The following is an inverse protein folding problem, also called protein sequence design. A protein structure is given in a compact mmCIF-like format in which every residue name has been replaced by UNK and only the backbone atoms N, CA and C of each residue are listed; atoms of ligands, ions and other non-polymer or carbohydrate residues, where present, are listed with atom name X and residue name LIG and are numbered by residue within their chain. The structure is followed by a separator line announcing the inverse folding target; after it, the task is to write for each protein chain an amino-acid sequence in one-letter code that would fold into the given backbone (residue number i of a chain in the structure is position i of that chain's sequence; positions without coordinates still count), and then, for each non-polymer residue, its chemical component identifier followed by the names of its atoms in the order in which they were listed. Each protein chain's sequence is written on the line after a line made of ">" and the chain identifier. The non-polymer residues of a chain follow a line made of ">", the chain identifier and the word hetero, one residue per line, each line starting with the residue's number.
data_IF_714171524815
#
_entry.id   IF_714171524815
#
_cell.length_a   1.000
_cell.length_b   1.000
_cell.length_c   1.000
_cell.angle_alpha   90.00
_cell.angle_beta   90.00
_cell.angle_gamma   90.00
#
_symmetry.space_group_name_H-M   'P 1'
#
loop_
_entity.id
_entity.type
_entity.pdbx_description
1 polymer ?
#
# COMPACT_ATOMS: atom_id res chain seq x y z
N UNK A 1 3.34 9.87 -12.71
CA UNK A 1 2.71 10.88 -12.92
C UNK A 1 2.45 11.79 -11.93
N UNK A 2 3.85 12.81 -12.84
CA UNK A 2 3.87 14.41 -11.23
C UNK A 2 2.62 15.23 -11.68
N UNK A 3 1.75 15.12 -11.09
CA UNK A 3 0.73 15.85 -11.07
C UNK A 3 0.36 16.60 -9.39
N UNK A 4 -0.48 17.24 -9.22
CA UNK A 4 -0.86 17.64 -7.67
C UNK A 4 -2.20 17.35 -7.56
N UNK A 5 -2.67 16.32 -6.72
CA UNK A 5 -1.59 15.07 -5.96
C UNK A 5 -0.84 14.27 -7.07
N UNK A 6 0.37 13.24 -6.73
CA UNK A 6 0.82 12.49 -7.30
C UNK A 6 0.43 11.86 -7.67
N UNK A 7 0.72 10.91 -9.01
CA UNK A 7 0.05 9.39 -8.90
C UNK A 7 1.09 8.47 -9.07
N UNK A 8 1.39 7.25 -8.43
CA UNK A 8 1.86 6.29 -8.68
C UNK A 8 1.80 4.82 -8.71
N UNK A 9 2.27 4.07 -9.26
CA UNK A 9 1.90 2.62 -9.72
C UNK A 9 2.97 1.45 -9.81
N UNK A 10 2.65 0.58 -9.00
CA UNK A 10 3.85 -0.80 -9.18
C UNK A 10 2.67 -2.03 -9.17
N UNK A 11 3.27 -3.07 -10.30
CA UNK A 11 2.86 -4.29 -10.39
C UNK A 11 1.36 -4.37 -10.47
N UNK A 12 0.12 -5.13 -10.32
CA UNK A 12 -0.94 -5.45 -10.79
C UNK A 12 -2.26 -4.04 -10.24
N UNK A 13 -2.86 -4.33 -11.09
CA UNK A 13 -4.81 -3.60 -10.87
C UNK A 13 -5.48 -4.64 -10.44
N UNK A 14 -6.22 -4.38 -9.80
CA UNK A 14 -7.59 -5.39 -9.60
C UNK A 14 -8.16 -5.78 -10.65
N UNK A 15 -8.49 -5.24 -11.64
CA UNK A 15 -8.84 -5.76 -13.30
C UNK A 15 -8.45 -7.08 -13.37
N UNK A 16 -6.36 -6.73 -13.14
CA UNK A 16 -6.35 -7.54 -14.19
C UNK A 16 -6.03 -8.81 -12.82
N UNK A 17 -5.98 -8.84 -11.87
CA UNK A 17 -5.80 -9.82 -11.18
C UNK A 17 -7.71 -10.57 -11.14
N UNK A 18 -8.85 -10.00 -11.31
CA UNK A 18 -9.79 -10.28 -11.20
C UNK A 18 -10.06 -11.42 -13.18
N UNK A 19 -8.88 -10.88 -13.83
CA UNK A 19 -9.14 -11.33 -15.12
C UNK A 19 -8.43 -13.04 -15.04
N UNK A 20 -7.16 -12.71 -14.38
CA UNK A 20 -6.27 -13.71 -14.16
C UNK A 20 -6.78 -14.59 -13.34
N UNK A 21 -8.01 -14.53 -12.47
CA UNK A 21 -8.28 -15.49 -11.32
C UNK A 21 -7.60 -15.41 -10.19
N UNK A 22 -6.76 -14.33 -9.50
CA UNK A 22 -6.08 -15.04 -8.82
C UNK A 22 -6.59 -14.27 -7.39
N UNK A 23 -6.77 -15.05 -6.09
CA UNK A 23 -7.69 -14.85 -5.15
C UNK A 23 -6.54 -13.42 -4.34
N UNK A 24 -6.41 -12.18 -3.93
CA UNK A 24 -5.90 -11.41 -3.46
C UNK A 24 -7.14 -10.78 -2.35
N UNK A 25 -6.46 -10.14 -1.51
CA UNK A 25 -7.32 -9.07 -0.65
C UNK A 25 -7.04 -7.34 -1.26
N UNK A 26 -7.58 -6.68 -1.30
CA UNK A 26 -7.58 -4.90 -1.87
C UNK A 26 -7.30 -4.37 0.09
N UNK A 27 -6.61 -3.66 0.14
CA UNK A 27 -6.71 -2.80 1.29
C UNK A 27 -6.14 -1.33 0.97
N UNK A 28 -6.53 -0.23 2.10
CA UNK A 28 -6.33 0.81 1.53
C UNK A 28 -6.60 2.00 2.95
N UNK A 29 -5.64 3.04 3.01
CA UNK A 29 -5.55 3.52 3.76
C UNK A 29 -5.34 5.16 3.36
N UNK A 30 -6.43 6.30 3.72
CA UNK A 30 -6.23 7.55 2.95
C UNK A 30 -5.15 8.25 3.83
N UNK A 31 -4.38 9.59 3.22
CA UNK A 31 -4.00 10.30 4.17
C UNK A 31 -4.10 11.07 4.76
N UNK A 32 -5.67 11.46 5.09
CA UNK A 32 -6.05 11.95 6.16
C UNK A 32 -6.39 11.12 7.39
N UNK A 33 -6.47 9.66 7.07
CA UNK A 33 -6.11 8.90 8.29
C UNK A 33 -4.97 8.36 9.11
N UNK A 34 -4.09 8.97 8.78
CA UNK A 34 -2.40 8.89 9.30
C UNK A 34 -1.88 10.51 9.85
N UNK A 35 -1.03 10.58 11.06
CA UNK A 35 -0.98 11.47 11.89
C UNK A 35 0.02 12.28 10.66
N UNK A 36 0.90 11.62 9.59
CA UNK A 36 1.46 12.53 8.46
C UNK A 36 0.50 13.71 7.70
N UNK A 37 0.09 12.42 7.54
CA UNK A 37 -1.08 13.28 6.55
C UNK A 37 -2.49 14.62 7.29
N UNK A 38 -2.28 14.40 8.55
CA UNK A 38 -2.98 15.40 9.24
C UNK A 38 -2.19 16.39 9.48
N UNK A 39 -0.66 16.03 9.54
CA UNK A 39 0.02 17.52 9.96
C UNK A 39 0.16 18.30 8.55
N UNK A 40 0.31 17.52 7.15
CA UNK A 40 0.48 18.25 6.25
C UNK A 40 -0.81 18.41 5.46
N UNK A 41 -2.32 18.36 6.11
CA UNK A 41 -3.17 18.83 5.61
C UNK A 41 -3.51 18.39 4.52
N UNK A 42 -3.00 16.91 4.21
CA UNK A 42 -3.34 16.65 2.84
C UNK A 42 -4.83 15.67 3.40
N UNK A 43 -5.67 16.20 2.73
CA UNK A 43 -7.25 16.41 2.83
C UNK A 43 -7.60 14.88 1.79
N UNK A 44 -6.48 14.39 0.72
CA UNK A 44 -6.66 13.68 -0.43
C UNK A 44 -5.92 12.75 -0.88
N UNK A 45 -6.28 11.47 -1.93
CA UNK A 45 -5.61 10.52 -1.59
C UNK A 45 -5.47 9.30 -0.52
N UNK A 46 -4.35 8.35 -0.98
CA UNK A 46 -4.22 7.23 -0.55
C UNK A 46 -3.23 6.04 -0.83
N UNK A 47 -2.57 5.47 0.09
CA UNK A 47 -2.28 4.40 -0.27
C UNK A 47 -3.17 2.62 -0.68
N UNK A 48 -3.07 2.08 -1.73
CA UNK A 48 -3.73 0.91 -1.76
C UNK A 48 -2.96 -0.37 -2.01
N UNK A 49 -3.16 -1.30 -1.51
CA UNK A 49 -1.89 -2.51 -1.82
C UNK A 49 -3.02 -3.44 -2.30
N UNK A 50 -2.58 -4.12 -2.86
CA UNK A 50 -3.29 -5.64 -3.68
C UNK A 50 -2.17 -6.34 -3.13
N UNK A 51 -3.16 -8.05 -2.23
CA UNK A 51 -2.36 -8.65 -1.43
C UNK A 51 -2.70 -10.54 -1.74
N UNK A 52 -2.02 -11.08 -2.13
CA UNK A 52 -2.33 -12.85 -2.92
C UNK A 52 -2.81 -13.08 -1.30
N UNK A 53 -3.90 -13.97 -1.42
CA UNK A 53 -4.09 -14.41 0.14
C UNK A 53 -3.54 -15.92 0.72
N UNK A 54 -3.00 -16.36 -0.28
CA UNK A 54 -1.92 -18.07 -0.27
C UNK A 54 -0.60 -17.42 0.66
N UNK A 55 -0.26 -16.78 -0.71
CA UNK A 55 1.72 -16.22 -0.45
C UNK A 55 1.75 -14.92 0.29
N UNK A 56 0.80 -14.08 0.85
CA UNK A 56 0.83 -13.24 1.11
C UNK A 56 2.16 -12.14 0.32
N UNK A 57 2.16 -12.31 -0.44
CA UNK A 57 2.94 -11.19 -1.03
C UNK A 57 2.58 -10.62 -2.08
N UNK A 58 2.77 -8.97 -1.94
CA UNK A 58 2.00 -7.75 -3.01
C UNK A 58 2.46 -8.25 -3.97
N UNK A 59 0.99 -7.99 -4.63
CA UNK A 59 1.06 -8.21 -6.30
C UNK A 59 0.80 -6.90 -6.67
N UNK A 60 0.53 -5.82 -6.21
CA UNK A 60 0.51 -4.64 -6.37
C UNK A 60 0.42 -3.50 -5.24
N UNK A 61 0.87 -2.33 -5.89
CA UNK A 61 0.32 -1.15 -4.99
C UNK A 61 0.24 0.01 -5.68
N UNK A 62 -0.64 0.77 -5.37
CA UNK A 62 -1.33 1.68 -5.90
C UNK A 62 -1.07 3.71 -5.05
N UNK A 63 -0.69 4.42 -5.27
CA UNK A 63 -0.39 5.33 -4.61
C UNK A 63 -0.90 6.91 -4.87
N UNK A 64 -1.83 7.49 -4.55
CA UNK A 64 -2.25 9.30 -4.98
C UNK A 64 -2.29 10.14 -4.11
N UNK A 65 -1.34 10.92 -3.87
CA UNK A 65 -1.03 12.02 -2.57
C UNK A 65 -0.08 12.57 -3.00
N UNK A 66 0.66 13.16 -1.73
CA UNK A 66 2.17 13.75 -1.34
C UNK A 66 3.02 13.04 -1.51
N UNK A 67 3.94 13.33 -2.43
CA UNK A 67 5.37 12.06 -2.65
C UNK A 67 4.98 10.72 -3.24
N UNK A 68 4.02 10.74 -3.33
CA UNK A 68 3.46 9.05 -4.22
C UNK A 68 5.09 8.82 -4.92
N UNK A 69 5.53 9.18 -5.82
CA UNK A 69 6.44 8.79 -6.45
C UNK A 69 7.78 8.09 -5.83
N UNK A 70 7.93 8.49 -4.44
CA UNK A 70 8.65 7.91 -3.60
C UNK A 70 8.14 7.02 -2.80
N UNK A 71 6.90 7.21 -2.30
CA UNK A 71 6.54 6.43 -1.47
C UNK A 71 5.85 4.97 -2.06
N UNK A 72 5.69 5.22 -3.42
CA UNK A 72 5.92 3.70 -4.16
C UNK A 72 7.15 2.61 -4.16
N UNK A 73 8.19 3.28 -3.94
CA UNK A 73 9.91 2.85 -4.28
C UNK A 73 9.77 1.21 -2.68
N UNK A 74 8.97 2.00 -1.71
CA UNK A 74 8.71 0.93 -0.76
C UNK A 74 8.31 -0.73 -1.08
N UNK A 75 7.21 -0.24 -2.08
CA UNK A 75 6.80 -1.57 -2.63
C UNK A 75 7.41 -2.12 -3.51
N UNK A 76 8.18 -1.70 -4.64
CA UNK A 76 9.36 -1.89 -5.73
C UNK A 76 10.10 -2.41 -4.73
N UNK A 77 11.26 -2.16 -3.21
CA UNK A 77 11.79 -2.90 -3.08
C UNK A 77 11.50 -4.25 -2.66
N UNK A 78 10.22 -3.91 -2.11
CA UNK A 78 9.51 -5.47 -1.27
C UNK A 78 9.49 -6.46 -2.05
N UNK A 79 8.65 -5.98 -3.26
CA UNK A 79 8.46 -6.80 -5.08
C UNK A 79 9.80 -7.40 -5.25
N UNK A 80 10.76 -6.38 -5.60
CA UNK A 80 12.22 -7.21 -5.63
C UNK A 80 12.56 -7.71 -5.17
N UNK A 81 12.47 -7.60 -3.61
CA UNK A 81 13.12 -8.85 -2.62
C UNK A 81 12.32 -9.93 -2.60
N UNK A 82 11.08 -10.04 -3.10
CA UNK A 82 9.80 -11.01 -2.99
C UNK A 82 9.66 -11.17 -1.56
N UNK A 83 9.69 -10.18 -1.11
CA UNK A 83 8.82 -9.82 0.37
C UNK A 83 7.54 -10.19 0.10
N UNK A 84 7.05 -10.14 1.84
CA UNK A 84 6.06 -10.43 1.96
C UNK A 84 5.33 -9.26 2.71
N UNK A 85 3.85 -9.33 3.08
CA UNK A 85 2.70 -8.23 3.97
C UNK A 85 3.53 -8.39 5.25
N UNK A 86 3.68 -9.78 5.75
CA UNK A 86 4.79 -9.61 7.11
C UNK A 86 6.14 -9.12 7.19
N UNK A 87 6.86 -9.06 6.14
CA UNK A 87 8.24 -8.56 6.26
C UNK A 87 8.42 -6.44 6.42
N UNK A 88 6.90 -6.61 5.42
CA UNK A 88 6.58 -5.02 5.43
C UNK A 88 6.18 -4.37 7.11
N UNK A 89 5.21 -5.44 7.30
CA UNK A 89 4.60 -4.95 8.39
C UNK A 89 6.04 -5.18 9.72
N UNK A 90 7.29 -5.40 9.95
CA UNK A 90 8.14 -5.79 10.78
C UNK A 90 8.90 -4.81 10.37
N UNK A 91 8.89 -4.41 9.48
CA UNK A 91 10.17 -2.85 9.26
C UNK A 91 10.34 -1.39 10.50
N UNK A 92 10.94 -1.21 10.53
CA UNK A 92 10.89 -0.08 11.86
C UNK A 92 10.83 1.79 10.66
N UNK A 93 9.51 2.30 11.18
CA UNK A 93 8.99 3.44 10.22
C UNK A 93 9.39 4.33 11.52
N UNK A 94 9.58 5.06 10.43
CA UNK A 94 9.67 6.78 11.32
C UNK A 94 8.59 7.43 11.58
N UNK A 95 8.15 8.13 12.82
CA UNK A 95 6.97 8.47 12.95
C UNK A 95 7.27 9.89 13.79
N UNK A 96 6.40 11.52 13.17
CA UNK A 96 5.18 10.52 12.22
C UNK A 96 6.46 10.49 10.37
N UNK A 97 5.79 9.98 9.49
CA UNK A 97 6.31 9.85 8.34
C UNK A 97 5.09 9.52 7.33
N UNK A 98 5.60 9.57 5.92
CA UNK A 98 4.79 9.36 5.25
C UNK A 98 4.54 7.76 4.59
N UNK A 99 5.93 6.49 5.10
CA UNK A 99 5.63 5.39 5.46
C UNK A 99 4.85 4.88 5.97
N UNK A 100 4.37 5.78 6.98
CA UNK A 100 3.31 5.09 7.92
C UNK A 100 1.93 4.54 7.32
N UNK A 101 1.95 5.43 6.60
CA UNK A 101 0.44 5.44 5.45
C UNK A 101 0.31 4.19 5.01
N UNK A 102 1.63 3.13 4.27
CA UNK A 102 1.78 2.22 3.55
C UNK A 102 1.83 1.14 4.74
N UNK A 103 2.71 1.45 5.97
CA UNK A 103 1.95 0.45 7.47
C UNK A 103 0.91 0.27 7.54
N UNK A 104 -0.08 1.38 7.27
CA UNK A 104 -1.28 1.77 8.03
C UNK A 104 -2.62 0.86 7.21
N UNK A 105 -1.86 0.82 5.14
CA UNK A 105 -2.81 0.05 4.85
C UNK A 105 -2.00 -1.78 5.10
N UNK A 106 -0.83 -1.70 5.30
CA UNK A 106 -0.73 -2.87 5.27
C UNK A 106 -1.00 -3.62 6.44
N UNK A 107 -1.34 -3.42 7.46
CA UNK A 107 -2.18 -3.40 8.67
C UNK A 107 -3.74 -3.82 8.34
N UNK A 108 -4.66 -2.67 7.42
CA UNK A 108 -6.04 -3.29 7.49
C UNK A 108 -5.67 -4.54 6.16
N UNK A 109 -4.30 -4.72 5.47
CA UNK A 109 -4.64 -6.36 4.71
C UNK A 109 -4.69 -7.17 5.61
N UNK A 110 -3.73 -7.46 6.38
CA UNK A 110 -4.02 -8.48 7.86
C UNK A 110 -4.89 -9.00 8.13
N UNK A 111 -5.89 -7.37 8.99
CA UNK A 111 -6.80 -7.85 9.24
C UNK A 111 -7.85 -8.67 8.25
N UNK A 112 -7.88 -8.15 6.84
CA UNK A 112 -9.04 -8.55 5.72
C UNK A 112 -7.97 -10.03 5.65
N UNK A 113 -7.04 -10.83 5.72
CA UNK A 113 -6.66 -11.65 5.38
C UNK A 113 -7.40 -12.46 6.66
N UNK A 114 -7.49 -11.96 8.02
CA UNK A 114 -7.42 -12.92 8.98
C UNK A 114 -9.16 -12.96 9.24
N UNK A 115 -9.99 -11.87 8.72
CA UNK A 115 -11.49 -11.74 8.54
C UNK A 115 -12.02 -12.75 7.68
N UNK A 116 -11.38 -13.47 7.07
CA UNK A 116 -12.34 -14.08 5.88
C UNK A 116 -11.31 -15.68 5.71
N UNK A 117 -10.80 -16.29 6.88
CA UNK A 117 -10.78 -17.69 7.50
C UNK A 117 -12.16 -18.27 8.30
#
# INVERSE_FOLDING_TARGET
>A
MFTHPQIAKVGKTEEELIQEGIDYVAAKNSYSASATGMARLSDSGFVKILIDKKSKMVLGAHVIGDEASNLIHLFILLMTMKGTLDDLLKMIYVHPALPEIARNAARKAKELLQSKK
#
